data_IF_343697926110
#
_entry.id   IF_343697926110
#
_cell.length_a   1.000
_cell.length_b   1.000
_cell.length_c   1.000
_cell.angle_alpha   90.00
_cell.angle_beta   90.00
_cell.angle_gamma   90.00
#
_symmetry.space_group_name_H-M   'P 1'
#
loop_
_entity.id
_entity.type
_entity.pdbx_description
1 polymer ?
#
# COMPACT_ATOMS: atom_id res chain seq x y z
N UNK A 1 45.52 38.33 55.39
CA UNK A 1 45.49 37.36 54.57
C UNK A 1 44.67 36.26 55.60
N UNK A 2 43.23 35.74 54.62
CA UNK A 2 43.43 34.91 53.40
C UNK A 2 42.41 34.80 52.72
N UNK A 3 41.82 35.00 51.62
CA UNK A 3 40.60 35.48 50.95
C UNK A 3 39.84 33.99 50.82
N UNK A 4 38.57 33.71 51.18
CA UNK A 4 37.80 32.13 51.20
C UNK A 4 37.42 32.37 49.63
N UNK A 5 38.17 31.18 49.40
CA UNK A 5 37.48 30.58 47.50
C UNK A 5 36.34 29.79 48.02
N UNK A 6 34.89 29.82 47.98
CA UNK A 6 34.17 29.40 47.53
C UNK A 6 34.27 28.78 46.21
N UNK A 7 34.28 26.89 46.35
CA UNK A 7 34.44 26.57 44.55
C UNK A 7 32.96 26.22 44.48
N UNK A 8 32.64 27.07 43.63
CA UNK A 8 31.05 26.72 42.94
C UNK A 8 31.22 25.85 41.44
N UNK A 9 31.02 24.63 41.58
CA UNK A 9 30.82 23.46 40.76
C UNK A 9 29.63 23.35 40.16
N UNK A 10 29.52 24.37 39.22
CA UNK A 10 28.16 24.16 38.35
C UNK A 10 28.02 23.35 37.82
N UNK A 11 27.43 22.47 38.46
CA UNK A 11 27.05 20.54 37.55
C UNK A 11 26.31 20.89 36.46
N UNK A 12 27.14 21.12 35.28
CA UNK A 12 25.94 20.67 33.60
C UNK A 12 25.40 19.36 33.94
N UNK A 13 24.41 18.99 33.79
CA UNK A 13 24.30 18.05 34.08
C UNK A 13 23.08 17.84 32.31
N UNK A 14 23.83 17.58 31.35
CA UNK A 14 23.89 17.44 30.25
C UNK A 14 22.73 16.51 29.67
N UNK A 15 21.43 17.01 29.59
CA UNK A 15 20.39 16.41 28.79
C UNK A 15 21.06 15.74 27.95
N UNK A 16 21.81 14.64 27.71
CA UNK A 16 22.04 13.84 26.61
C UNK A 16 20.49 13.02 26.02
N UNK A 17 19.64 13.77 25.44
CA UNK A 17 18.67 12.63 24.68
C UNK A 17 19.15 11.72 24.23
N UNK A 18 19.15 10.17 24.74
CA UNK A 18 19.46 8.82 24.27
C UNK A 18 18.60 8.84 22.80
N UNK A 19 18.82 9.16 21.41
CA UNK A 19 18.80 9.34 20.48
C UNK A 19 18.64 7.62 20.15
N UNK A 20 17.57 6.97 20.58
CA UNK A 20 17.44 5.39 20.35
C UNK A 20 17.33 5.34 19.12
N UNK A 21 18.25 4.46 18.67
CA UNK A 21 17.59 3.89 17.20
C UNK A 21 17.09 2.72 17.40
N UNK A 22 15.85 2.79 16.70
CA UNK A 22 15.32 1.59 16.56
C UNK A 22 14.58 1.50 14.65
N UNK A 23 14.90 -0.21 15.13
CA UNK A 23 14.26 -0.59 13.92
C UNK A 23 12.92 -1.46 13.88
N UNK A 24 11.87 -1.06 12.55
CA UNK A 24 10.47 -1.85 12.78
C UNK A 24 10.45 -2.75 11.54
N UNK A 25 9.24 -3.51 11.60
CA UNK A 25 9.00 -4.22 10.25
C UNK A 25 7.32 -3.82 9.98
N UNK A 26 7.24 -3.46 9.25
CA UNK A 26 6.07 -3.07 8.36
C UNK A 26 5.41 -3.72 7.09
N UNK A 27 4.37 -4.84 7.52
CA UNK A 27 3.90 -5.44 6.37
C UNK A 27 2.84 -4.38 5.81
N UNK A 28 3.44 -4.34 4.53
CA UNK A 28 2.76 -3.43 3.22
C UNK A 28 1.73 -4.51 2.48
N UNK A 29 0.65 -3.76 1.82
CA UNK A 29 -0.09 -4.28 0.85
C UNK A 29 0.94 -4.19 -0.54
N UNK A 30 0.73 -5.28 -1.53
CA UNK A 30 1.50 -4.91 -2.58
C UNK A 30 1.42 -3.84 -3.36
N UNK A 31 0.32 -3.06 -3.96
CA UNK A 31 -0.35 -1.85 -4.45
C UNK A 31 0.41 -0.39 -3.40
N UNK A 32 0.63 -0.68 -2.80
CA UNK A 32 1.77 0.76 -1.94
C UNK A 32 2.88 0.73 -1.80
N UNK A 33 3.71 -0.21 -2.95
CA UNK A 33 5.01 -0.67 -3.09
C UNK A 33 6.02 1.07 -3.30
N UNK A 34 5.53 1.65 -4.26
CA UNK A 34 6.03 2.83 -4.38
C UNK A 34 5.79 3.81 -3.78
N UNK A 35 4.44 3.76 -3.54
CA UNK A 35 3.97 5.25 -2.39
C UNK A 35 4.55 4.83 -1.23
N UNK A 36 4.97 3.69 -0.86
CA UNK A 36 5.44 3.73 0.78
C UNK A 36 7.10 3.62 1.03
N UNK A 37 7.78 3.24 -0.41
CA UNK A 37 9.17 3.32 -0.66
C UNK A 37 9.36 5.01 -0.33
N UNK A 38 8.60 6.57 -1.27
CA UNK A 38 8.81 7.38 -0.93
C UNK A 38 8.44 8.33 0.21
N UNK A 39 7.60 7.23 1.13
CA UNK A 39 7.38 7.74 2.15
C UNK A 39 8.22 7.62 3.12
N UNK A 40 8.46 6.33 3.49
CA UNK A 40 9.74 5.55 4.02
C UNK A 40 11.14 6.98 3.42
N UNK A 41 11.33 6.52 2.27
CA UNK A 41 12.61 7.77 2.25
C UNK A 41 12.63 8.97 2.53
N UNK A 42 11.45 9.76 2.58
CA UNK A 42 11.29 10.80 2.84
C UNK A 42 11.18 11.01 4.45
N UNK A 43 10.57 10.12 5.03
CA UNK A 43 10.30 10.13 6.40
C UNK A 43 11.89 9.87 6.65
N UNK A 44 12.37 9.04 6.62
CA UNK A 44 13.94 8.48 6.90
C UNK A 44 15.20 9.78 6.65
N UNK A 45 15.12 10.65 6.00
CA UNK A 45 15.88 11.76 5.27
C UNK A 45 16.65 12.37 6.34
N UNK A 46 15.74 12.68 7.64
CA UNK A 46 16.73 13.62 9.28
C UNK A 46 16.99 12.45 9.86
N UNK A 47 16.33 10.88 9.88
CA UNK A 47 16.79 9.60 10.70
C UNK A 47 17.74 8.72 10.63
N UNK A 48 18.55 9.35 10.67
CA UNK A 48 19.99 8.53 10.24
C UNK A 48 20.27 6.83 11.08
N UNK A 49 19.50 6.82 12.15
CA UNK A 49 19.30 6.43 13.10
C UNK A 49 18.60 5.29 13.00
N UNK A 50 17.31 5.64 12.44
CA UNK A 50 16.15 4.97 12.54
C UNK A 50 16.17 3.91 11.49
N UNK A 51 15.61 2.51 11.55
CA UNK A 51 15.20 1.86 10.25
C UNK A 51 13.84 1.28 10.03
N UNK A 52 13.08 1.30 8.75
CA UNK A 52 12.19 0.47 8.32
C UNK A 52 12.27 -0.32 7.44
N UNK A 53 12.40 -1.51 8.13
CA UNK A 53 11.68 -2.56 7.04
C UNK A 53 10.34 -3.03 6.43
N UNK A 54 9.86 -3.08 5.32
CA UNK A 54 8.77 -3.11 4.69
C UNK A 54 9.00 -4.47 3.73
N UNK A 55 7.85 -5.23 4.11
CA UNK A 55 7.20 -6.18 3.36
C UNK A 55 6.34 -6.17 2.56
N UNK A 56 6.07 -6.13 1.20
CA UNK A 56 4.94 -6.14 0.30
C UNK A 56 4.66 -7.59 0.29
N UNK A 57 3.27 -7.99 0.50
CA UNK A 57 2.36 -8.85 0.35
C UNK A 57 0.86 -8.41 0.00
N UNK A 58 -0.37 -9.41 -0.10
CA UNK A 58 -1.48 -9.32 -0.02
C UNK A 58 -1.70 -9.16 1.20
N UNK A 59 -3.16 -7.79 1.23
CA UNK A 59 -3.56 -7.72 2.40
C UNK A 59 -4.09 -8.83 3.20
N UNK A 60 -4.48 -9.83 2.88
CA UNK A 60 -5.03 -11.02 3.13
C UNK A 60 -4.09 -11.98 3.63
N UNK A 61 -2.44 -11.99 3.63
CA UNK A 61 -1.57 -12.74 3.62
C UNK A 61 -0.59 -12.17 4.45
N UNK A 62 -1.31 -10.60 4.69
CA UNK A 62 -0.69 -9.92 5.85
C UNK A 62 -1.24 -9.90 7.25
N UNK A 63 -2.46 -10.22 6.95
CA UNK A 63 -3.34 -10.44 8.20
C UNK A 63 -3.19 -11.72 8.75
N UNK A 64 -2.80 -13.04 7.79
CA UNK A 64 -2.57 -14.12 7.94
C UNK A 64 -1.06 -14.22 9.15
N UNK A 65 -0.39 -13.52 8.59
CA UNK A 65 1.18 -13.63 9.22
C UNK A 65 0.80 -13.15 10.62
N UNK A 66 -0.13 -11.36 10.54
CA UNK A 66 0.44 -11.14 11.63
C UNK A 66 -0.55 -11.83 12.86
N UNK A 67 -2.07 -12.83 12.48
CA UNK A 67 -2.24 -13.40 13.35
C UNK A 67 -1.65 -14.85 13.93
N UNK A 68 -0.79 -15.08 13.05
CA UNK A 68 0.06 -16.48 13.34
C UNK A 68 1.21 -16.31 13.84
N UNK A 69 1.15 -14.52 14.59
CA UNK A 69 2.15 -14.42 15.69
C UNK A 69 3.36 -13.96 14.95
N UNK A 70 3.50 -13.29 13.65
CA UNK A 70 4.58 -12.29 13.12
C UNK A 70 4.77 -10.53 13.79
N UNK A 71 6.34 -10.85 13.74
CA UNK A 71 6.69 -9.43 14.77
C UNK A 71 6.39 -8.27 13.81
N UNK A 72 5.32 -7.50 13.77
CA UNK A 72 5.10 -7.43 12.96
C UNK A 72 4.15 -5.67 13.57
N UNK A 73 5.35 -4.14 13.55
CA UNK A 73 4.60 -3.19 14.22
C UNK A 73 3.48 -2.47 13.72
N UNK A 74 3.62 -2.07 12.37
CA UNK A 74 2.45 -1.56 11.63
C UNK A 74 2.30 -2.42 10.25
N UNK A 75 1.06 -2.46 10.32
CA UNK A 75 -0.08 -2.80 9.12
C UNK A 75 -0.95 -1.91 8.39
N UNK A 76 -0.22 -1.65 7.00
CA UNK A 76 -0.95 -1.04 6.23
C UNK A 76 -1.28 -1.58 4.73
N UNK A 77 -2.69 -1.63 5.33
CA UNK A 77 -3.46 -2.53 3.94
C UNK A 77 -4.27 -1.61 2.96
N UNK A 78 -4.71 -2.20 1.87
CA UNK A 78 -5.30 -1.84 0.52
C UNK A 78 -6.66 -2.17 1.79
N UNK A 79 -7.13 -2.81 2.13
CA UNK A 79 -8.80 -2.45 2.99
C UNK A 79 -8.82 -2.34 4.16
N UNK A 80 -10.13 -1.62 4.96
CA UNK A 80 -10.52 -1.76 5.93
C UNK A 80 -10.52 -3.16 6.90
N UNK A 81 -11.27 -3.98 5.88
CA UNK A 81 -11.60 -4.92 6.92
C UNK A 81 -10.52 -6.15 7.90
N UNK A 82 -9.34 -5.78 7.31
CA UNK A 82 -8.14 -6.65 7.53
C UNK A 82 -8.10 -6.16 8.96
N UNK A 83 -7.17 -4.51 8.71
CA UNK A 83 -7.10 -4.19 10.02
C UNK A 83 -8.40 -4.40 10.92
N UNK A 84 -9.63 -4.02 10.77
CA UNK A 84 -10.67 -4.25 11.66
C UNK A 84 -10.72 -5.50 12.32
N UNK A 85 -10.73 -6.36 11.41
CA UNK A 85 -10.43 -8.21 12.14
C UNK A 85 -9.04 -7.92 12.59
N UNK A 86 -7.76 -7.61 12.94
CA UNK A 86 -6.97 -7.68 13.76
C UNK A 86 -7.38 -6.81 15.26
N UNK A 87 -8.00 -5.44 14.94
CA UNK A 87 -8.50 -4.58 15.99
C UNK A 87 -9.32 -5.73 16.64
N UNK A 88 -10.38 -6.30 16.40
CA UNK A 88 -11.48 -7.22 16.72
C UNK A 88 -11.33 -8.46 17.32
N UNK A 89 -10.12 -9.08 16.85
CA UNK A 89 -8.94 -10.23 17.69
C UNK A 89 -8.05 -10.04 18.47
N UNK A 90 -8.18 -8.93 19.11
CA UNK A 90 -7.61 -7.86 20.52
C UNK A 90 -5.66 -8.23 19.79
N UNK A 91 -5.86 -7.97 18.10
CA UNK A 91 -3.98 -8.16 18.18
C UNK A 91 -3.54 -6.67 18.05
N UNK A 92 -4.51 -6.10 18.13
CA UNK A 92 -3.81 -4.43 17.99
C UNK A 92 -4.47 -3.74 19.17
N UNK A 93 -3.62 -2.92 19.44
CA UNK A 93 -4.50 -1.85 20.84
C UNK A 93 -5.71 -0.71 20.65
N UNK A 94 -5.51 -0.73 19.14
CA UNK A 94 -6.55 0.51 18.98
C UNK A 94 -7.00 0.46 17.67
N UNK A 95 -8.05 0.65 17.08
CA UNK A 95 -8.71 0.76 15.68
C UNK A 95 -7.97 1.52 14.63
N UNK A 96 -8.31 0.56 13.58
CA UNK A 96 -7.90 1.42 12.16
C UNK A 96 -7.91 3.09 11.90
N UNK A 97 -6.81 3.21 10.98
CA UNK A 97 -7.49 4.78 10.58
C UNK A 97 -7.26 4.55 9.19
N UNK A 98 -7.91 5.10 8.42
CA UNK A 98 -8.22 5.27 7.30
C UNK A 98 -7.24 6.41 6.55
N UNK A 99 -6.28 6.06 5.43
CA UNK A 99 -5.08 6.53 5.00
C UNK A 99 -5.70 7.32 3.56
N UNK A 100 -6.38 6.59 3.01
CA UNK A 100 -6.39 6.40 1.29
C UNK A 100 -7.56 6.20 0.75
N UNK A 101 -8.31 6.26 -0.72
CA UNK A 101 -8.80 5.50 -1.23
C UNK A 101 -8.40 5.16 -2.19
N UNK A 102 -8.11 4.32 -2.99
CA UNK A 102 -6.91 3.25 -3.88
C UNK A 102 -8.56 3.53 -5.40
N UNK A 103 -7.12 3.78 -6.54
CA UNK A 103 -8.03 3.72 -7.94
C UNK A 103 -8.07 2.29 -8.43
N UNK A 104 -9.12 1.53 -9.19
CA UNK A 104 -8.77 0.52 -10.13
C UNK A 104 -8.65 0.86 -11.26
N UNK A 105 -7.76 0.14 -12.00
CA UNK A 105 -7.41 0.64 -13.83
C UNK A 105 -7.37 -0.45 -14.77
N UNK A 106 -8.19 -0.60 -16.01
CA UNK A 106 -7.66 -1.57 -16.56
C UNK A 106 -6.46 -0.95 -17.48
N UNK A 107 -5.26 -1.86 -17.96
CA UNK A 107 -4.20 -1.74 -18.47
C UNK A 107 -3.83 -2.69 -19.03
N UNK A 108 -2.71 -2.43 -20.12
CA UNK A 108 -2.22 -2.85 -21.24
C UNK A 108 -0.60 -2.56 -21.30
N UNK A 109 0.21 -3.25 -22.13
CA UNK A 109 1.72 -2.65 -22.09
C UNK A 109 2.12 -3.66 -23.49
N UNK A 110 1.07 -2.99 -24.74
CA UNK A 110 1.44 -2.80 -25.86
C UNK A 110 1.34 -2.31 -26.86
N UNK A 111 2.49 -2.00 -27.82
CA UNK A 111 2.70 -0.65 -28.86
C UNK A 111 1.37 -0.84 -29.75
N UNK A 112 1.00 -1.90 -30.22
CA UNK A 112 0.32 -2.34 -30.91
C UNK A 112 -1.36 -2.23 -30.72
N UNK A 113 -1.60 -2.43 -29.68
CA UNK A 113 -3.00 -2.36 -28.80
C UNK A 113 -3.30 -1.63 -28.08
N UNK A 114 -3.68 -0.27 -27.50
CA UNK A 114 -4.06 0.57 -26.50
C UNK A 114 -5.71 0.25 -26.02
N UNK A 115 -5.86 0.09 -24.17
CA UNK A 115 -6.86 0.39 -24.11
C UNK A 115 -7.15 1.60 -23.54
N UNK A 116 -8.51 1.70 -24.42
CA UNK A 116 -9.25 3.67 -24.25
C UNK A 116 -10.46 3.46 -24.12
N UNK A 117 -11.10 2.24 -23.65
CA UNK A 117 -12.54 2.29 -22.61
C UNK A 117 -12.75 0.66 -22.14
N UNK A 118 -13.31 0.41 -21.59
CA UNK A 118 -13.55 -0.95 -20.26
C UNK A 118 -14.09 -1.55 -21.26
N UNK A 119 -15.01 -1.46 -22.44
CA UNK A 119 -15.25 -2.85 -23.14
C UNK A 119 -14.12 -2.97 -23.81
N UNK A 120 -13.16 -2.80 -24.07
CA UNK A 120 -12.05 -3.49 -25.07
C UNK A 120 -11.30 -4.29 -24.80
N UNK A 121 -11.72 -4.62 -23.28
CA UNK A 121 -11.86 -5.86 -22.58
C UNK A 121 -12.38 -7.41 -23.56
N UNK A 122 -13.44 -7.02 -24.17
CA UNK A 122 -14.19 -8.02 -24.82
C UNK A 122 -13.16 -8.02 -26.00
N UNK A 123 -12.42 -7.62 -26.85
CA UNK A 123 -11.82 -7.61 -28.45
C UNK A 123 -11.41 -8.97 -27.88
N UNK A 124 -11.31 -9.56 -29.06
CA UNK A 124 -11.04 -10.73 -29.96
C UNK A 124 -9.27 -11.04 -29.52
N UNK A 125 -8.61 -10.08 -29.58
CA UNK A 125 -7.04 -9.96 -29.70
C UNK A 125 -6.82 -10.30 -28.35
N UNK A 126 -7.78 -10.44 -27.04
CA UNK A 126 -7.02 -10.47 -25.75
C UNK A 126 -7.62 -12.04 -25.35
N UNK A 127 -6.75 -13.06 -25.42
CA UNK A 127 -7.21 -13.90 -24.90
C UNK A 127 -6.59 -14.31 -23.64
N UNK A 128 -5.85 -13.32 -22.74
CA UNK A 128 -5.77 -13.69 -21.12
C UNK A 128 -5.69 -12.50 -20.46
N UNK A 129 -6.37 -12.38 -19.33
CA UNK A 129 -6.63 -10.85 -18.59
C UNK A 129 -6.44 -11.42 -17.28
N UNK A 130 -5.19 -10.62 -17.17
CA UNK A 130 -4.56 -10.53 -15.45
C UNK A 130 -5.44 -10.00 -14.54
N UNK A 131 -5.48 -10.72 -13.60
CA UNK A 131 -6.89 -10.07 -12.39
C UNK A 131 -5.82 -10.56 -10.82
N UNK A 132 -5.63 -9.63 -9.82
CA UNK A 132 -5.37 -10.17 -8.76
C UNK A 132 -6.32 -11.31 -8.03
N UNK A 133 -6.15 -11.97 -7.43
CA UNK A 133 -6.72 -13.21 -6.53
C UNK A 133 -7.47 -12.33 -6.27
N UNK A 134 -9.27 -12.30 -6.02
CA UNK A 134 -10.70 -11.94 -5.67
C UNK A 134 -10.73 -12.29 -4.06
N UNK A 135 -9.80 -13.64 -3.63
CA UNK A 135 -10.05 -14.22 -2.44
C UNK A 135 -9.39 -13.48 -1.42
N UNK A 136 -8.44 -12.21 -1.84
CA UNK A 136 -7.10 -12.14 -0.77
C UNK A 136 -7.24 -10.59 -1.25
N UNK A 137 -7.30 -10.05 -2.05
CA UNK A 137 -6.75 -8.99 -2.76
C UNK A 137 -7.82 -8.38 -2.72
N UNK A 138 -7.88 -6.87 -2.51
CA UNK A 138 -8.93 -5.93 -2.80
C UNK A 138 -9.45 -5.54 -4.16
N UNK A 139 -8.12 -5.06 -4.15
CA UNK A 139 -8.55 -4.72 -6.29
C UNK A 139 -8.85 -6.20 -7.32
N UNK A 140 -8.53 -7.78 -6.92
CA UNK A 140 -9.33 -8.52 -7.71
C UNK A 140 -10.52 -8.71 -7.24
N UNK A 141 -11.31 -8.03 -5.96
CA UNK A 141 -12.77 -7.72 -5.74
C UNK A 141 -13.52 -7.04 -6.54
N UNK A 142 -12.53 -5.69 -6.68
CA UNK A 142 -13.08 -4.24 -7.24
C UNK A 142 -13.46 -4.95 -9.37
N UNK A 143 -12.59 -5.45 -9.31
CA UNK A 143 -12.28 -5.98 -10.98
C UNK A 143 -13.96 -6.90 -11.11
N UNK A 144 -14.03 -7.93 -9.89
CA UNK A 144 -15.22 -8.99 -10.56
C UNK A 144 -16.14 -7.91 -10.15
N UNK A 145 -16.05 -7.16 -9.21
CA UNK A 145 -17.90 -6.19 -9.32
C UNK A 145 -17.49 -5.22 -10.23
N UNK A 146 -16.49 -4.77 -11.12
CA UNK A 146 -16.95 -3.80 -11.49
C UNK A 146 -17.34 -4.79 -13.33
N UNK A 147 -16.85 -5.83 -13.26
CA UNK A 147 -17.44 -6.93 -14.52
C UNK A 147 -18.53 -7.30 -14.30
N UNK A 148 -18.92 -7.86 -13.31
CA UNK A 148 -20.17 -7.85 -13.08
C UNK A 148 -21.33 -6.83 -13.20
N UNK A 149 -21.20 -5.81 -12.68
CA UNK A 149 -21.65 -4.23 -12.81
C UNK A 149 -21.98 -3.65 -14.39
N UNK A 150 -20.93 -4.19 -15.11
CA UNK A 150 -21.04 -4.51 -16.72
C UNK A 150 -22.04 -5.58 -17.40
N UNK A 151 -22.09 -6.70 -17.12
CA UNK A 151 -22.36 -7.88 -17.34
C UNK A 151 -21.72 -8.47 -18.29
N UNK A 152 -20.39 -7.88 -18.32
CA UNK A 152 -19.36 -8.51 -19.24
C UNK A 152 -18.27 -9.68 -18.19
N UNK A 153 -18.46 -9.67 -16.95
CA UNK A 153 -17.93 -11.35 -16.14
C UNK A 153 -18.03 -12.53 -16.87
N UNK A 154 -19.11 -13.08 -17.57
CA UNK A 154 -19.44 -14.67 -18.07
C UNK A 154 -18.65 -14.58 -19.24
N UNK A 155 -18.35 -13.57 -20.01
CA UNK A 155 -17.81 -13.62 -21.68
C UNK A 155 -16.19 -13.51 -21.60
N UNK A 156 -15.38 -13.05 -19.94
CA UNK A 156 -14.30 -12.97 -19.93
C UNK A 156 -13.65 -13.75 -18.70
N UNK A 157 -14.58 -14.42 -18.07
CA UNK A 157 -14.12 -15.31 -17.06
C UNK A 157 -12.83 -16.37 -17.22
N UNK A 158 -13.17 -17.22 -18.41
CA UNK A 158 -12.45 -17.85 -19.23
C UNK A 158 -10.91 -17.55 -19.68
N UNK A 159 -10.80 -16.24 -19.45
CA UNK A 159 -9.48 -15.30 -19.93
C UNK A 159 -8.68 -15.32 -18.70
N UNK A 160 -8.95 -15.69 -17.56
CA UNK A 160 -8.92 -15.26 -16.44
C UNK A 160 -7.41 -15.91 -16.11
N UNK A 161 -6.31 -14.68 -15.80
CA UNK A 161 -4.93 -15.13 -15.18
C UNK A 161 -4.98 -15.06 -13.99
N UNK A 162 -4.59 -15.68 -13.17
CA UNK A 162 -4.90 -15.21 -11.34
C UNK A 162 -3.60 -14.69 -10.94
N UNK A 163 -3.06 -13.91 -10.77
CA UNK A 163 -2.13 -13.37 -9.97
C UNK A 163 -2.22 -13.46 -8.26
N UNK A 164 -1.92 -13.93 -7.65
CA UNK A 164 -1.29 -14.43 -5.98
C UNK A 164 -1.70 -13.15 -5.46
N UNK A 165 -1.29 -11.96 -5.88
CA UNK A 165 -1.35 -10.19 -4.88
C UNK A 165 -1.34 -9.65 -6.65
N UNK A 166 -1.93 -7.76 -6.59
CA UNK A 166 -1.99 -7.07 -7.32
C UNK A 166 -0.63 -7.07 -7.98
N UNK A 167 0.79 -7.67 -7.36
CA UNK A 167 2.11 -7.40 -7.88
C UNK A 167 2.15 -8.01 -8.94
N UNK A 168 1.62 -9.77 -8.39
CA UNK A 168 1.70 -10.78 -9.27
C UNK A 168 1.11 -10.50 -10.51
N UNK A 169 0.28 -9.80 -10.87
CA UNK A 169 -1.16 -9.40 -11.70
C UNK A 169 -0.69 -8.88 -12.41
N UNK A 170 -0.01 -7.71 -11.78
CA UNK A 170 0.96 -6.54 -12.87
C UNK A 170 1.46 -7.09 -13.81
N UNK A 171 2.71 -8.14 -12.61
CA UNK A 171 3.83 -8.85 -13.74
C UNK A 171 3.21 -9.48 -15.17
N UNK A 172 2.13 -10.13 -14.77
CA UNK A 172 1.64 -10.71 -16.21
C UNK A 172 1.65 -10.31 -17.51
N UNK A 173 0.94 -8.85 -17.08
CA UNK A 173 0.33 -7.84 -17.98
C UNK A 173 2.14 -7.02 -18.48
N UNK A 174 2.98 -6.81 -17.70
CA UNK A 174 4.19 -6.48 -17.80
C UNK A 174 5.11 -7.48 -18.49
N UNK A 175 5.35 -8.97 -18.29
CA UNK A 175 6.23 -9.60 -18.94
C UNK A 175 4.96 -10.37 -20.46
N UNK A 176 4.15 -9.38 -20.75
CA UNK A 176 3.34 -10.07 -21.81
C UNK A 176 2.66 -11.43 -21.62
N UNK A 177 2.82 -12.26 -20.41
CA UNK A 177 1.78 -12.91 -20.32
C UNK A 177 0.56 -12.59 -20.48
N UNK A 178 0.14 -11.60 -20.25
CA UNK A 178 -1.59 -11.39 -20.44
C UNK A 178 -1.61 -10.13 -21.37
N UNK A 179 -2.42 -10.00 -22.32
CA UNK A 179 -2.72 -8.88 -23.16
C UNK A 179 -3.09 -7.61 -22.63
N UNK A 180 -3.94 -7.89 -21.68
CA UNK A 180 -4.31 -6.65 -20.69
C UNK A 180 -4.68 -6.97 -18.88
N UNK A 181 -4.99 -5.99 -17.80
CA UNK A 181 -5.09 -6.90 -16.72
C UNK A 181 -5.44 -5.56 -16.09
N UNK A 182 -6.12 -6.05 -14.87
CA UNK A 182 -6.21 -5.04 -13.92
C UNK A 182 -5.54 -4.56 -12.50
N UNK A 183 -5.24 -3.37 -12.36
CA UNK A 183 -4.41 -3.02 -11.13
C UNK A 183 -4.88 -2.06 -10.37
N UNK A 184 -4.29 -1.40 -9.49
CA UNK A 184 -4.18 -0.07 -8.91
C UNK A 184 -2.97 0.78 -10.19
N UNK A 185 -3.89 2.06 -10.24
CA UNK A 185 -2.84 3.31 -10.79
C UNK A 185 -1.85 3.85 -10.00
N UNK A 186 -1.78 3.45 -8.67
CA UNK A 186 -0.35 3.56 -8.30
C UNK A 186 0.23 2.56 -8.62
N UNK A 187 0.36 1.40 -9.40
CA UNK A 187 1.38 0.40 -9.66
C UNK A 187 2.18 0.39 -11.26
N UNK A 188 1.37 1.53 -11.71
CA UNK A 188 1.47 2.25 -13.20
C UNK A 188 2.55 3.21 -12.83
N UNK A 189 3.37 3.19 -11.82
CA UNK A 189 4.36 4.34 -11.72
C UNK A 189 3.55 5.72 -11.06
N UNK A 190 4.84 6.38 -11.22
CA UNK A 190 4.26 8.58 -10.61
C UNK A 190 3.80 8.45 -12.10
N UNK A 191 2.43 9.00 -11.52
CA UNK A 191 1.63 9.68 -12.96
C UNK A 191 1.02 8.33 -14.23
N UNK A 192 1.36 7.39 -13.58
CA UNK A 192 0.44 6.40 -13.78
C UNK A 192 0.94 5.47 -15.75
N UNK A 193 2.13 6.53 -16.32
CA UNK A 193 2.41 5.74 -17.56
C UNK A 193 4.10 5.74 -17.73
N UNK A 194 4.81 4.98 -17.72
CA UNK A 194 6.10 4.41 -17.56
C UNK A 194 6.56 4.80 -19.13
N UNK A 195 5.73 4.23 -19.60
CA UNK A 195 6.36 3.92 -21.25
C UNK A 195 5.34 4.40 -22.56
N UNK A 196 5.72 4.67 -23.66
CA UNK A 196 4.97 4.51 -24.55
C UNK A 196 4.09 3.49 -25.06
N UNK A 197 4.24 2.18 -24.45
CA UNK A 197 3.74 1.18 -24.88
C UNK A 197 2.50 0.90 -23.64
N UNK A 198 2.84 1.56 -22.55
CA UNK A 198 1.40 1.45 -21.83
C UNK A 198 0.41 2.16 -22.29
N UNK A 199 -0.14 2.00 -21.74
CA UNK A 199 -1.92 2.58 -21.86
C UNK A 199 -3.14 1.73 -20.64
N UNK A 200 -3.83 2.75 -19.83
CA UNK A 200 -4.76 2.31 -19.07
C UNK A 200 -6.12 3.17 -19.33
N UNK A 201 -7.33 2.74 -18.70
CA UNK A 201 -8.14 3.53 -18.31
C UNK A 201 -8.61 3.27 -16.75
N UNK A 202 -8.85 4.30 -16.08
CA UNK A 202 -9.35 4.29 -15.13
C UNK A 202 -10.98 3.67 -15.14
N UNK A 203 -10.86 2.87 -14.01
CA UNK A 203 -12.80 2.02 -13.83
C UNK A 203 -13.45 2.80 -13.41
N UNK A 204 -14.57 3.42 -13.65
CA UNK A 204 -15.91 4.08 -12.87
C UNK A 204 -15.66 3.84 -11.49
N UNK A 205 -15.69 4.73 -10.79
CA UNK A 205 -16.31 4.25 -9.01
C UNK A 205 -17.50 3.74 -8.99
N UNK A 206 -18.31 4.36 -9.82
CA UNK A 206 -19.32 3.67 -9.15
C UNK A 206 -19.95 2.06 -9.91
N UNK A 207 -18.68 1.25 -10.49
CA UNK A 207 -18.70 -0.07 -10.97
C UNK A 207 -18.25 -1.30 -9.64
N UNK A 208 -17.59 -0.28 -8.32
CA UNK A 208 -17.59 -0.91 -7.52
C UNK A 208 -17.38 -0.15 -6.15
N UNK A 209 -17.03 -1.19 -5.19
CA UNK A 209 -17.08 -0.77 -3.80
C UNK A 209 -15.73 0.25 -3.60
N UNK A 210 -15.80 1.39 -3.19
CA UNK A 210 -14.50 2.56 -2.67
C UNK A 210 -13.67 1.61 -1.70
N UNK A 211 -12.36 1.49 -2.63
CA UNK A 211 -11.19 0.63 -1.75
C UNK A 211 -10.60 1.64 -0.81
N UNK A 212 -11.77 1.51 -0.03
CA UNK A 212 -11.09 2.28 1.47
C UNK A 212 -9.92 1.74 1.99
N UNK A 213 -8.32 2.37 2.76
CA UNK A 213 -7.20 1.58 2.68
C UNK A 213 -7.51 1.99 4.24
N UNK A 214 -6.83 1.42 5.00
CA UNK A 214 -5.69 1.53 6.13
C UNK A 214 -4.90 0.96 7.11
N UNK A 215 -4.34 1.21 7.86
CA UNK A 215 -3.50 1.14 8.58
C UNK A 215 -3.94 0.78 9.85
N UNK A 216 -2.92 0.20 11.00
CA UNK A 216 -3.19 -0.40 11.99
C UNK A 216 -1.94 -0.65 12.46
N UNK A 217 -1.30 0.10 13.93
CA UNK A 217 -0.42 -0.37 14.95
C UNK A 217 -0.62 -2.04 15.57
N UNK A 218 0.06 -2.98 15.41
CA UNK A 218 -0.08 -4.06 16.10
C UNK A 218 0.00 -4.20 17.44
N UNK A 219 -0.09 -5.52 18.25
CA UNK A 219 0.52 -5.30 19.89
C UNK A 219 2.19 -5.43 20.06
N UNK A 220 2.45 -5.81 18.48
CA UNK A 220 3.96 -5.86 18.80
C UNK A 220 4.53 -4.65 18.88
N UNK A 221 4.13 -3.63 17.90
CA UNK A 221 4.20 -2.14 17.92
C UNK A 221 3.36 -1.36 18.96
N UNK A 222 2.93 -1.76 19.68
CA UNK A 222 2.12 -0.65 20.42
C UNK A 222 3.53 0.45 21.53
N UNK A 223 4.73 -0.22 21.41
CA UNK A 223 5.26 0.96 22.75
C UNK A 223 6.13 1.41 21.63
N UNK A 224 6.10 1.32 20.20
CA UNK A 224 6.98 1.61 19.40
C UNK A 224 6.86 3.19 18.85
N UNK A 225 8.13 3.97 19.58
CA UNK A 225 7.95 5.44 19.29
C UNK A 225 7.91 5.59 17.47
N UNK A 226 8.94 4.80 17.14
CA UNK A 226 9.19 5.08 15.48
C UNK A 226 8.22 4.43 14.48
N UNK A 227 7.47 3.43 15.44
CA UNK A 227 6.30 2.82 14.36
C UNK A 227 4.51 3.81 14.45
N UNK A 228 4.87 4.79 15.23
CA UNK A 228 3.51 5.82 15.70
C UNK A 228 3.97 6.76 14.95
N UNK A 229 5.24 7.31 15.17
CA UNK A 229 5.86 8.71 14.21
C UNK A 229 5.78 8.30 12.64
N UNK A 230 6.18 6.93 12.22
CA UNK A 230 5.41 6.11 10.76
C UNK A 230 4.15 6.77 10.45
N UNK A 231 3.47 5.89 11.49
CA UNK A 231 2.11 5.70 11.33
C UNK A 231 1.51 7.34 10.47
N UNK A 232 1.78 8.20 11.87
CA UNK A 232 1.68 9.91 11.91
C UNK A 232 2.29 10.36 10.25
N UNK A 233 2.83 10.07 10.17
CA UNK A 233 3.59 10.56 8.46
C UNK A 233 2.98 10.02 7.53
N UNK A 234 2.16 9.35 8.05
CA UNK A 234 1.62 8.40 6.82
C UNK A 234 0.37 8.80 6.59
N UNK A 235 -0.41 8.95 7.39
CA UNK A 235 -1.33 10.19 8.33
C UNK A 235 -1.52 11.81 7.53
N UNK A 236 -0.86 12.30 7.80
CA UNK A 236 -0.10 13.44 7.87
C UNK A 236 -0.17 14.31 6.58
N UNK A 237 -0.03 15.70 6.32
CA UNK A 237 0.10 16.22 5.07
C UNK A 237 1.17 15.89 3.85
N UNK A 238 2.31 15.29 4.61
CA UNK A 238 3.03 14.73 3.61
C UNK A 238 3.37 13.26 3.50
N UNK A 239 2.44 12.60 3.78
CA UNK A 239 1.96 11.23 3.37
C UNK A 239 1.01 11.34 2.50
N UNK A 240 -0.14 12.14 2.44
CA UNK A 240 -0.96 12.80 1.88
C UNK A 240 -0.50 13.20 0.71
N UNK A 241 0.38 13.86 0.65
CA UNK A 241 0.44 14.40 -0.71
C UNK A 241 1.15 13.42 -1.73
N UNK A 242 1.91 12.21 -1.01
CA UNK A 242 2.44 11.38 -1.56
C UNK A 242 1.27 10.48 -2.35
N UNK A 243 0.43 9.92 -1.56
CA UNK A 243 -0.27 9.19 -1.96
C UNK A 243 -1.51 10.03 -3.24
N UNK A 244 -1.80 11.28 -2.94
CA UNK A 244 -2.26 11.90 -4.46
C UNK A 244 -1.20 11.93 -5.60
N UNK A 245 0.12 11.97 -5.28
CA UNK A 245 0.80 11.74 -6.82
C UNK A 245 0.67 10.39 -7.13
N UNK A 246 0.67 9.49 -6.44
CA UNK A 246 0.36 8.11 -6.45
C UNK A 246 -0.99 7.92 -7.04
N UNK A 247 -1.71 8.69 -7.27
CA UNK A 247 -3.27 8.16 -7.97
C UNK A 247 -4.54 7.96 -6.64
N UNK A 248 -3.87 7.96 -5.35
CA UNK A 248 -4.89 7.63 -4.71
C UNK A 248 -6.28 9.04 -4.58
N UNK A 249 -7.26 9.01 -3.99
CA UNK A 249 -7.46 9.72 -3.61
C UNK A 249 -7.61 10.24 -1.77
N UNK A 250 -7.97 11.31 -1.19
CA UNK A 250 -7.36 11.14 0.02
C UNK A 250 -8.57 12.09 0.73
N UNK A 251 -8.79 12.27 1.92
CA UNK A 251 -10.21 12.50 2.90
C UNK A 251 -9.22 13.80 4.03
#
# INVERSE_FOLDING_TARGET
MLHKVIFLVFCLVGFTSSVYAEQIRVLGAASLKYVLEEIKNDFLKDRKNDEIEISYISSGKAYAQIKNGAPVYLFVAADVSYPAKLYADKLAPQKEEIYAKGKLVLWSNNADFKVTDFKDILNPKIQHISIPNPKVAPYGRASIEALESTKMLEKVQEKFVIGESIGGATTYVESKNAEVGFTALSMLGKNGIDTPTMSFIAIDENLYKPIEQALIITNYGKDSKLAQEFKDYILGQKGKEKFIQFGYSVE
#
